data_IF_397931471921
#
_entry.id   IF_397931471921
#
_cell.length_a   1.000
_cell.length_b   1.000
_cell.length_c   1.000
_cell.angle_alpha   90.00
_cell.angle_beta   90.00
_cell.angle_gamma   90.00
#
_symmetry.space_group_name_H-M   'P 1'
#
loop_
_entity.id
_entity.type
_entity.pdbx_description
1 polymer ?
#
# COMPACT_ATOMS: atom_id res chain seq x y z
N UNK A 1 -18.51 8.25 -47.31
CA UNK A 1 -18.13 8.65 -48.39
C UNK A 1 -17.77 8.15 -49.92
N UNK A 2 -16.27 7.56 -49.58
CA UNK A 2 -16.13 6.94 -50.28
C UNK A 2 -16.76 5.51 -51.18
N UNK A 3 -16.61 4.64 -49.60
CA UNK A 3 -17.92 3.78 -50.24
C UNK A 3 -18.77 4.05 -51.17
N UNK A 4 -20.00 4.92 -51.12
CA UNK A 4 -20.51 5.45 -51.53
C UNK A 4 -20.24 5.71 -52.79
N UNK A 5 -19.51 6.40 -53.21
CA UNK A 5 -19.24 6.97 -54.67
C UNK A 5 -18.47 5.61 -55.00
N UNK A 6 -17.78 4.66 -54.73
CA UNK A 6 -17.52 2.84 -55.45
C UNK A 6 -18.40 2.87 -55.44
N UNK A 7 -19.95 2.41 -54.89
CA UNK A 7 -21.02 1.78 -55.19
C UNK A 7 -21.56 2.42 -56.36
N UNK A 8 -21.46 3.42 -56.32
CA UNK A 8 -22.37 4.73 -57.59
C UNK A 8 -21.38 4.34 -58.93
N UNK A 9 -20.05 4.29 -59.06
CA UNK A 9 -19.01 3.97 -60.04
C UNK A 9 -19.05 2.28 -60.41
N UNK A 10 -19.39 1.94 -59.55
CA UNK A 10 -19.65 -0.17 -60.21
C UNK A 10 -20.85 -0.11 -60.73
N UNK A 11 -21.81 0.55 -60.28
CA UNK A 11 -22.82 0.54 -61.17
C UNK A 11 -22.89 1.10 -62.37
N UNK A 12 -22.22 1.70 -62.22
CA UNK A 12 -22.31 2.69 -64.00
C UNK A 12 -20.74 2.01 -64.49
N UNK A 13 -19.59 1.07 -64.23
CA UNK A 13 -19.49 0.58 -64.87
C UNK A 13 -19.83 -1.31 -65.72
N UNK A 14 -21.11 -1.93 -64.48
CA UNK A 14 -21.98 -2.22 -64.91
C UNK A 14 -22.59 -2.22 -66.22
N UNK A 15 -23.65 -1.24 -66.18
CA UNK A 15 -24.07 -0.75 -67.04
C UNK A 15 -23.44 -0.24 -68.38
N UNK A 16 -21.94 0.16 -68.13
CA UNK A 16 -21.42 0.50 -69.54
C UNK A 16 -20.77 -1.01 -69.92
N UNK A 17 -20.89 -1.80 -69.18
CA UNK A 17 -20.55 -2.96 -69.62
C UNK A 17 -21.64 -4.13 -70.26
N UNK A 18 -22.72 -4.29 -69.55
CA UNK A 18 -23.90 -4.43 -70.30
C UNK A 18 -23.99 -3.96 -71.31
N UNK A 19 -24.15 -2.58 -71.46
CA UNK A 19 -24.80 -2.00 -73.07
C UNK A 19 -23.43 -1.80 -73.90
N UNK A 20 -22.06 -2.28 -73.19
CA UNK A 20 -21.11 -3.08 -74.52
C UNK A 20 -21.69 -4.07 -75.00
N UNK A 21 -22.05 -5.31 -74.26
CA UNK A 21 -22.40 -6.29 -74.68
C UNK A 21 -22.99 -6.67 -75.72
N UNK A 22 -24.37 -5.84 -75.20
CA UNK A 22 -25.38 -5.47 -76.27
C UNK A 22 -25.25 -4.95 -77.53
N UNK A 23 -24.55 -3.92 -77.94
CA UNK A 23 -24.09 -3.20 -78.89
C UNK A 23 -22.59 -4.21 -79.21
N UNK A 24 -22.28 -4.95 -79.12
CA UNK A 24 -21.47 -6.30 -79.85
C UNK A 24 -22.36 -7.31 -80.38
N UNK A 25 -22.88 -7.59 -80.28
CA UNK A 25 -24.20 -8.80 -80.05
C UNK A 25 -25.07 -8.14 -81.59
N UNK A 26 -25.39 -6.78 -81.57
CA UNK A 26 -25.66 -6.16 -82.75
C UNK A 26 -24.94 -6.43 -84.03
N UNK A 27 -23.53 -6.82 -83.45
CA UNK A 27 -22.55 -6.92 -85.16
C UNK A 27 -22.23 -5.51 -85.94
N UNK A 28 -22.11 -4.24 -85.25
CA UNK A 28 -21.87 -2.91 -86.08
C UNK A 28 -20.25 -2.89 -86.01
N UNK A 29 -19.92 -2.46 -87.31
CA UNK A 29 -17.93 -2.74 -87.61
C UNK A 29 -17.30 -1.47 -86.89
N UNK A 30 -16.67 -1.80 -86.22
CA UNK A 30 -15.47 -1.05 -85.47
C UNK A 30 -15.95 -0.81 -84.20
N UNK A 31 -15.91 -2.23 -83.36
CA UNK A 31 -16.39 -2.55 -82.24
C UNK A 31 -15.28 -3.49 -81.26
N UNK A 32 -14.29 -3.84 -82.30
CA UNK A 32 -12.88 -4.48 -81.29
C UNK A 32 -11.69 -3.84 -80.44
N UNK A 33 -11.86 -2.57 -81.00
CA UNK A 33 -11.20 -1.98 -79.97
C UNK A 33 -11.72 -1.57 -78.98
N UNK A 34 -13.25 -1.51 -78.63
CA UNK A 34 -13.79 -0.78 -77.50
C UNK A 34 -14.11 -2.08 -76.62
N UNK A 35 -14.31 -3.43 -77.43
CA UNK A 35 -14.32 -4.47 -76.46
C UNK A 35 -12.84 -4.38 -75.84
N UNK A 36 -11.73 -4.48 -76.82
CA UNK A 36 -10.62 -4.70 -75.83
C UNK A 36 -10.82 -3.63 -74.90
N UNK A 37 -10.48 -2.46 -75.26
CA UNK A 37 -10.96 -1.16 -73.80
C UNK A 37 -11.81 -2.36 -72.65
N UNK A 38 -12.89 -2.32 -73.04
CA UNK A 38 -14.08 -2.98 -71.94
C UNK A 38 -13.16 -4.35 -71.30
N UNK A 39 -12.75 -4.91 -72.12
CA UNK A 39 -11.97 -6.33 -71.45
C UNK A 39 -10.93 -5.69 -70.34
N UNK A 40 -10.32 -4.83 -70.91
CA UNK A 40 -8.93 -3.64 -70.06
C UNK A 40 -9.78 -3.31 -68.95
N UNK A 41 -11.03 -2.68 -68.67
CA UNK A 41 -11.17 -2.17 -67.70
C UNK A 41 -11.75 -2.95 -66.58
N UNK A 42 -12.47 -4.14 -66.99
CA UNK A 42 -13.25 -4.92 -65.84
C UNK A 42 -12.09 -5.43 -64.83
N UNK A 43 -11.00 -5.88 -65.80
CA UNK A 43 -9.91 -6.51 -64.11
C UNK A 43 -9.31 -5.18 -63.49
N UNK A 44 -9.18 -3.91 -64.00
CA UNK A 44 -8.65 -2.55 -63.10
C UNK A 44 -9.69 -2.17 -62.47
N UNK A 45 -11.05 -2.47 -62.52
CA UNK A 45 -12.32 -1.94 -61.36
C UNK A 45 -11.87 -3.11 -60.31
N UNK A 46 -11.92 -4.21 -60.94
CA UNK A 46 -11.67 -5.55 -59.94
C UNK A 46 -10.79 -5.39 -59.27
N UNK A 47 -9.52 -5.16 -59.77
CA UNK A 47 -8.49 -4.53 -58.26
C UNK A 47 -8.35 -3.55 -57.93
N UNK A 48 -9.00 -2.51 -57.90
CA UNK A 48 -9.27 -1.31 -57.52
C UNK A 48 -10.79 -1.86 -56.38
N UNK A 49 -11.78 -2.51 -56.66
CA UNK A 49 -12.20 -2.91 -55.39
C UNK A 49 -11.65 -3.89 -54.46
N UNK A 50 -10.82 -4.77 -55.11
CA UNK A 50 -10.14 -5.74 -53.85
C UNK A 50 -9.08 -4.99 -53.31
N UNK A 51 -8.43 -4.21 -53.79
CA UNK A 51 -7.50 -3.23 -52.67
C UNK A 51 -8.19 -2.41 -52.01
N UNK A 52 -9.52 -1.79 -52.68
CA UNK A 52 -10.44 -0.62 -51.83
C UNK A 52 -10.93 -1.95 -50.56
N UNK A 53 -11.31 -2.99 -50.88
CA UNK A 53 -12.01 -3.80 -49.51
C UNK A 53 -11.01 -4.55 -48.99
N UNK A 54 -9.66 -4.51 -48.99
CA UNK A 54 -8.70 -5.09 -48.15
C UNK A 54 -7.82 -3.93 -47.42
N UNK A 55 -7.74 -2.59 -48.02
CA UNK A 55 -7.73 -1.58 -47.28
C UNK A 55 -9.36 -0.82 -45.99
N UNK A 56 -10.26 -1.07 -46.42
CA UNK A 56 -11.52 -0.99 -45.73
C UNK A 56 -11.43 -2.11 -44.51
N UNK A 57 -11.22 -3.62 -44.74
CA UNK A 57 -11.16 -4.22 -43.84
C UNK A 57 -9.80 -4.51 -42.47
N UNK A 58 -8.85 -3.83 -43.12
CA UNK A 58 -7.92 -3.43 -42.33
C UNK A 58 -7.66 -2.47 -41.79
N UNK A 59 -8.59 -1.32 -41.80
CA UNK A 59 -9.14 -0.03 -41.03
C UNK A 59 -10.31 -0.46 -40.19
N UNK A 60 -10.88 -1.03 -40.65
CA UNK A 60 -11.90 -1.73 -39.56
C UNK A 60 -11.26 -2.32 -38.63
N UNK A 61 -11.01 -3.35 -39.31
CA UNK A 61 -9.82 -4.50 -37.76
C UNK A 61 -8.98 -3.70 -36.98
N UNK A 62 -8.20 -2.70 -37.55
CA UNK A 62 -7.35 -1.45 -36.66
C UNK A 62 -8.20 -0.39 -35.67
N UNK A 63 -9.44 -0.26 -36.43
CA UNK A 63 -10.29 0.60 -35.08
C UNK A 63 -10.59 -0.50 -34.36
N UNK A 64 -11.45 -1.69 -34.34
CA UNK A 64 -11.62 -2.45 -33.54
C UNK A 64 -10.57 -2.66 -32.06
N UNK A 65 -9.55 -3.11 -32.90
CA UNK A 65 -8.67 -3.33 -31.83
C UNK A 65 -7.81 -2.17 -30.81
N UNK A 66 -7.85 -0.87 -31.74
CA UNK A 66 -7.59 0.42 -31.04
C UNK A 66 -8.80 0.74 -30.16
N UNK A 67 -10.00 -0.04 -30.41
CA UNK A 67 -10.52 0.72 -29.16
C UNK A 67 -10.83 -0.35 -27.82
N UNK A 68 -10.76 -1.68 -28.09
CA UNK A 68 -10.47 -2.37 -27.32
C UNK A 68 -9.46 -2.38 -26.52
N UNK A 69 -8.14 -1.70 -27.08
CA UNK A 69 -6.91 -1.42 -26.23
C UNK A 69 -7.15 0.05 -25.65
N UNK A 70 -8.00 0.83 -25.83
CA UNK A 70 -8.09 1.83 -25.06
C UNK A 70 -9.17 1.69 -24.11
N UNK A 71 -10.43 0.94 -24.34
CA UNK A 71 -10.97 0.71 -23.18
C UNK A 71 -10.24 -0.19 -21.61
N UNK A 72 -9.19 -1.16 -22.10
CA UNK A 72 -8.75 -1.56 -21.63
C UNK A 72 -7.32 -0.74 -20.78
N UNK A 73 -7.00 0.27 -21.08
CA UNK A 73 -6.43 1.35 -21.00
C UNK A 73 -6.94 2.32 -19.99
N UNK A 74 -8.26 2.59 -20.23
CA UNK A 74 -9.05 3.47 -19.76
C UNK A 74 -9.43 2.86 -18.12
N UNK A 75 -9.83 1.54 -18.33
CA UNK A 75 -9.75 0.23 -16.78
C UNK A 75 -8.79 0.35 -16.01
N UNK A 76 -7.54 0.62 -16.39
CA UNK A 76 -6.17 0.64 -15.58
C UNK A 76 -6.05 1.73 -15.27
N UNK A 77 -6.18 3.02 -15.64
CA UNK A 77 -6.03 4.36 -15.74
C UNK A 77 -6.94 4.92 -14.23
N UNK A 78 -8.44 4.35 -14.39
CA UNK A 78 -9.01 4.39 -13.14
C UNK A 78 -9.04 3.98 -11.94
N UNK A 79 -8.32 2.70 -12.24
CA UNK A 79 -7.83 1.81 -11.05
C UNK A 79 -6.72 2.79 -10.34
N UNK A 80 -5.75 3.17 -11.02
CA UNK A 80 -4.47 3.60 -10.86
C UNK A 80 -4.96 4.80 -10.16
N UNK A 81 -5.93 5.91 -10.52
CA UNK A 81 -6.34 7.01 -10.03
C UNK A 81 -7.55 6.65 -8.72
N UNK A 82 -7.68 5.72 -8.63
CA UNK A 82 -8.68 5.32 -7.34
C UNK A 82 -7.76 4.77 -6.46
N UNK A 83 -6.56 3.87 -6.33
CA UNK A 83 -5.65 3.51 -5.59
C UNK A 83 -4.75 5.14 -4.80
N UNK A 84 -4.42 5.86 -6.15
CA UNK A 84 -3.73 7.00 -5.88
C UNK A 84 -4.56 7.97 -4.85
N UNK A 85 -5.58 8.13 -5.24
CA UNK A 85 -6.65 8.97 -4.64
C UNK A 85 -6.64 8.20 -2.80
N UNK A 86 -6.72 7.01 -2.72
CA UNK A 86 -6.77 6.12 -1.43
C UNK A 86 -5.60 6.38 -0.97
N UNK A 87 -4.35 5.98 -1.38
CA UNK A 87 -3.29 6.00 -0.56
C UNK A 87 -2.53 7.35 -0.50
N UNK A 88 -3.09 8.59 -0.73
CA UNK A 88 -2.89 9.82 -0.58
C UNK A 88 -4.12 10.29 0.85
N UNK A 89 -5.43 10.05 0.50
CA UNK A 89 -5.97 10.58 1.38
C UNK A 89 -5.98 9.80 2.44
N UNK A 90 -5.89 8.78 2.97
CA UNK A 90 -5.34 8.19 4.24
C UNK A 90 -4.38 8.46 4.42
N UNK A 91 -4.16 8.66 6.26
CA UNK A 91 -3.36 9.07 7.03
C UNK A 91 -3.35 7.41 8.45
N UNK A 92 -2.27 6.92 8.52
CA UNK A 92 -1.52 6.41 9.26
C UNK A 92 -2.33 6.77 10.71
N UNK A 93 -3.65 5.82 11.51
CA UNK A 93 -4.40 5.74 12.32
C UNK A 93 -3.54 5.39 14.02
N UNK A 94 -2.58 6.66 14.18
CA UNK A 94 -1.59 6.48 15.23
C UNK A 94 -2.14 6.15 16.24
N UNK A 95 -2.02 5.73 17.76
CA UNK A 95 -2.68 5.00 18.82
C UNK A 95 -3.65 4.04 18.55
N UNK A 96 -4.54 3.86 17.40
CA UNK A 96 -5.04 2.62 17.36
C UNK A 96 -4.99 1.62 16.66
N UNK A 97 -4.31 0.95 17.56
CA UNK A 97 -3.63 -0.54 16.66
C UNK A 97 -4.26 -1.71 15.63
N UNK A 98 -5.55 -1.75 16.47
CA UNK A 98 -7.14 -2.16 15.50
C UNK A 98 -7.35 -1.97 14.01
N UNK A 99 -7.12 -0.27 14.16
CA UNK A 99 -7.66 0.12 13.12
C UNK A 99 -6.11 0.41 12.42
N UNK A 100 -5.08 0.42 13.06
CA UNK A 100 -3.55 0.31 11.91
C UNK A 100 -3.47 -0.77 10.81
N UNK A 101 -4.08 -1.53 12.52
CA UNK A 101 -3.77 -3.16 11.69
C UNK A 101 -4.48 -3.75 10.44
N UNK A 102 -6.20 -2.20 10.35
CA UNK A 102 -7.21 -2.87 9.37
C UNK A 102 -6.68 -2.11 7.94
N UNK A 103 -5.75 -1.02 8.34
CA UNK A 103 -5.07 -0.72 7.14
C UNK A 103 -4.02 -1.04 6.51
N UNK A 104 -2.88 -1.64 7.57
CA UNK A 104 -2.12 -2.34 6.83
C UNK A 104 -2.59 -3.76 6.10
N UNK A 105 -3.62 -4.46 6.55
CA UNK A 105 -4.53 -5.22 5.98
C UNK A 105 -4.79 -4.93 4.39
N UNK A 106 -5.77 -3.75 4.09
CA UNK A 106 -5.84 -2.93 3.10
C UNK A 106 -4.49 -2.68 2.11
N UNK A 107 -4.09 -2.36 2.42
CA UNK A 107 -2.35 -1.68 1.88
C UNK A 107 -2.07 -3.10 1.16
N UNK A 108 -1.64 -4.23 1.97
CA UNK A 108 -1.52 -5.51 1.63
C UNK A 108 -2.32 -6.42 0.97
N UNK A 109 -4.16 -5.94 0.68
CA UNK A 109 -4.72 -5.77 -0.27
C UNK A 109 -4.52 -5.39 -1.70
N UNK A 110 -4.38 -3.81 -2.12
CA UNK A 110 -3.94 -3.42 -2.99
C UNK A 110 -2.65 -3.47 -3.53
N UNK A 111 -1.77 -4.61 -2.41
CA UNK A 111 -0.53 -5.27 -3.09
C UNK A 111 -0.72 -6.22 -4.09
N UNK A 112 -1.70 -6.92 -3.76
CA UNK A 112 -2.28 -8.34 -4.23
C UNK A 112 -2.83 -7.81 -5.62
N UNK A 113 -3.65 -6.77 -5.37
CA UNK A 113 -4.41 -6.29 -6.28
C UNK A 113 -3.35 -5.77 -7.73
N UNK A 114 -2.53 -5.34 -7.57
CA UNK A 114 -1.13 -5.00 -8.22
C UNK A 114 -0.98 -6.33 -8.75
N UNK A 115 -0.37 -7.06 -8.08
CA UNK A 115 -0.09 -8.08 -8.70
C UNK A 115 -0.91 -9.21 -9.61
N UNK A 116 -1.99 -9.15 -9.41
CA UNK A 116 -2.96 -9.31 -10.16
C UNK A 116 -3.66 -8.96 -11.49
N UNK A 117 -3.18 -7.66 -11.46
CA UNK A 117 -3.38 -6.12 -12.73
C UNK A 117 -2.06 -6.30 -13.46
N UNK A 118 -0.81 -6.76 -13.02
CA UNK A 118 0.43 -6.81 -14.32
C UNK A 118 0.16 -7.98 -15.23
N UNK A 119 -0.47 -9.09 -15.19
CA UNK A 119 -0.88 -9.62 -16.16
C UNK A 119 -1.31 -9.00 -17.32
N UNK A 120 -2.73 -7.91 -17.25
CA UNK A 120 -3.39 -6.60 -17.82
C UNK A 120 -2.41 -5.59 -18.21
N UNK A 121 -1.37 -5.22 -17.25
CA UNK A 121 -0.31 -3.79 -18.04
C UNK A 121 0.58 -4.83 -18.94
N UNK A 122 0.84 -6.09 -18.89
CA UNK A 122 1.67 -7.09 -20.21
C UNK A 122 0.54 -7.11 -21.45
N UNK A 123 -0.69 -7.28 -21.02
CA UNK A 123 -1.59 -7.87 -22.35
C UNK A 123 -1.83 -6.44 -23.14
N UNK A 124 -1.90 -5.05 -22.38
CA UNK A 124 -2.16 -4.14 -23.14
C UNK A 124 -0.49 -3.21 -23.63
N UNK A 125 0.24 -3.67 -22.78
CA UNK A 125 1.96 -3.43 -23.74
C UNK A 125 2.19 -4.31 -25.10
N UNK A 126 1.47 -5.94 -25.06
CA UNK A 126 1.45 -6.80 -26.12
C UNK A 126 0.88 -6.09 -27.36
N UNK A 127 -0.81 -5.56 -26.77
CA UNK A 127 -1.26 -5.59 -28.06
C UNK A 127 -1.44 -4.10 -28.85
N UNK A 128 -0.23 -3.65 -28.42
CA UNK A 128 0.46 -2.09 -28.89
C UNK A 128 1.68 -2.72 -30.04
N UNK A 129 2.33 -4.03 -29.68
CA UNK A 129 2.86 -4.28 -30.43
C UNK A 129 2.32 -5.25 -31.82
N UNK A 130 1.14 -5.94 -31.42
CA UNK A 130 0.24 -6.20 -32.62
C UNK A 130 -0.87 -5.57 -33.33
N UNK A 131 -1.09 -3.83 -32.91
CA UNK A 131 -1.51 -2.52 -33.33
C UNK A 131 -0.30 -2.18 -34.21
N UNK A 132 0.99 -1.50 -33.90
CA UNK A 132 1.40 -0.68 -34.64
C UNK A 132 2.02 -0.70 -36.00
N UNK A 133 2.25 -2.22 -36.44
CA UNK A 133 2.34 -2.34 -38.02
C UNK A 133 1.33 -1.95 -39.14
N UNK A 134 -0.07 -1.67 -38.19
CA UNK A 134 -0.97 -1.46 -39.00
C UNK A 134 -1.36 0.03 -38.96
N UNK A 135 -0.55 0.79 -38.23
CA UNK A 135 -0.95 1.55 -37.94
C UNK A 135 -0.01 3.32 -38.83
N UNK A 136 -0.20 4.14 -39.17
CA UNK A 136 0.05 5.06 -39.73
C UNK A 136 1.48 5.82 -38.82
N UNK A 137 2.43 6.22 -39.14
CA UNK A 137 3.39 6.59 -38.00
C UNK A 137 2.76 8.01 -37.03
N UNK A 138 2.21 8.54 -37.66
CA UNK A 138 1.20 9.47 -35.92
C UNK A 138 0.74 8.78 -35.13
N UNK A 139 -0.13 7.55 -35.62
CA UNK A 139 -0.75 7.22 -34.58
C UNK A 139 0.06 5.90 -33.57
N UNK A 140 1.34 5.39 -34.50
CA UNK A 140 2.35 5.05 -34.05
C UNK A 140 2.93 5.75 -32.37
N UNK A 141 3.14 7.40 -32.97
CA UNK A 141 3.80 7.84 -31.73
C UNK A 141 2.66 8.33 -30.94
N UNK A 142 1.09 8.06 -31.24
CA UNK A 142 0.27 8.29 -29.94
C UNK A 142 0.33 7.30 -29.38
N UNK A 143 0.19 5.90 -29.58
CA UNK A 143 0.51 4.77 -29.09
C UNK A 143 1.46 4.71 -28.16
N UNK A 144 2.64 4.62 -28.33
CA UNK A 144 3.83 4.67 -27.74
C UNK A 144 3.67 5.93 -26.19
N UNK A 145 3.17 7.09 -27.04
CA UNK A 145 3.35 8.19 -26.24
C UNK A 145 2.50 7.92 -24.54
N UNK A 146 1.12 7.47 -24.96
CA UNK A 146 -0.32 6.55 -24.24
C UNK A 146 0.61 5.86 -22.98
N UNK A 147 1.12 4.93 -24.13
CA UNK A 147 1.96 3.78 -23.38
C UNK A 147 2.98 4.22 -22.27
N UNK A 148 4.28 5.48 -22.58
CA UNK A 148 4.67 5.33 -22.00
C UNK A 148 4.45 6.54 -20.95
N UNK A 149 3.04 7.43 -20.75
CA UNK A 149 2.12 7.79 -19.55
C UNK A 149 1.80 7.16 -18.96
N UNK A 150 0.96 5.90 -19.32
CA UNK A 150 0.61 4.42 -18.51
C UNK A 150 1.70 3.39 -17.74
N UNK A 151 2.97 3.39 -18.59
CA UNK A 151 3.65 2.70 -17.26
C UNK A 151 4.14 3.87 -16.15
N UNK A 152 4.39 4.84 -16.98
CA UNK A 152 4.73 6.09 -15.68
C UNK A 152 3.74 5.81 -14.28
N UNK A 153 2.82 6.00 -14.51
CA UNK A 153 1.79 6.03 -13.76
C UNK A 153 1.96 4.65 -13.05
N UNK A 154 1.49 3.68 -13.65
CA UNK A 154 1.68 2.25 -13.47
C UNK A 154 2.75 1.93 -12.47
N UNK A 155 4.08 2.36 -12.29
CA UNK A 155 4.76 2.67 -11.66
C UNK A 155 4.86 3.37 -10.42
N UNK A 156 4.77 4.72 -10.75
CA UNK A 156 4.27 5.65 -9.53
C UNK A 156 3.33 4.76 -8.56
N UNK A 157 1.94 4.35 -8.95
CA UNK A 157 1.08 3.33 -7.93
C UNK A 157 1.59 2.38 -7.28
N UNK A 158 2.63 1.40 -8.03
CA UNK A 158 3.34 0.78 -7.27
C UNK A 158 4.74 0.95 -6.18
N UNK A 159 4.96 1.99 -6.47
CA UNK A 159 6.15 2.79 -5.50
C UNK A 159 5.09 3.35 -4.72
N UNK A 160 4.00 3.75 -4.49
CA UNK A 160 3.44 4.74 -3.53
C UNK A 160 2.39 3.94 -2.40
N UNK A 161 2.30 2.51 -3.23
CA UNK A 161 1.45 1.63 -2.62
C UNK A 161 2.50 0.81 -1.53
N UNK A 162 3.20 0.72 -1.99
CA UNK A 162 4.92 0.06 -1.51
C UNK A 162 4.88 1.22 -0.18
N UNK A 163 5.34 2.00 -0.80
CA UNK A 163 5.58 3.11 0.48
C UNK A 163 4.74 3.56 1.61
N UNK A 164 3.47 3.19 0.98
CA UNK A 164 2.48 3.33 2.17
C UNK A 164 2.38 2.30 2.85
N UNK A 165 2.64 1.40 2.31
CA UNK A 165 2.57 -0.11 2.95
C UNK A 165 3.87 -0.30 4.39
N UNK A 166 4.72 -0.37 3.49
CA UNK A 166 6.29 0.18 4.39
C UNK A 166 5.76 1.51 5.46
N UNK A 167 4.95 2.05 5.66
CA UNK A 167 5.13 3.08 6.66
C UNK A 167 4.04 3.18 7.28
N UNK A 168 2.73 2.27 6.93
CA UNK A 168 1.68 1.54 8.24
C UNK A 168 2.33 0.78 8.93
N UNK A 169 3.34 -0.14 8.11
CA UNK A 169 3.74 -1.32 9.24
C UNK A 169 5.05 -0.62 10.30
N UNK A 170 5.75 0.20 9.54
CA UNK A 170 6.79 1.10 10.64
C UNK A 170 5.78 1.59 11.95
N UNK A 171 5.12 2.21 11.55
CA UNK A 171 3.81 3.55 12.63
C UNK A 171 3.30 2.16 13.35
N UNK A 172 2.80 1.05 12.93
CA UNK A 172 2.15 -0.17 13.94
C UNK A 172 3.25 -1.15 14.60
N UNK A 173 4.82 -0.99 13.95
CA UNK A 173 5.73 -2.03 15.13
C UNK A 173 6.01 -0.65 15.97
N UNK A 174 6.01 0.28 15.82
CA UNK A 174 6.83 1.32 16.80
C UNK A 174 5.29 1.11 17.38
N UNK A 175 4.03 1.64 17.56
CA UNK A 175 3.18 1.71 18.45
C UNK A 175 2.59 0.79 19.22
N UNK A 176 2.92 -0.70 18.48
CA UNK A 176 2.97 -1.98 19.22
C UNK A 176 4.16 -2.00 20.77
N UNK A 177 5.03 -1.62 20.13
CA UNK A 177 6.61 -1.59 21.12
C UNK A 177 6.07 -0.72 22.24
N UNK A 178 5.82 0.55 22.05
CA UNK A 178 5.16 1.34 23.23
C UNK A 178 4.01 0.95 23.98
N UNK A 179 3.08 0.21 23.31
CA UNK A 179 2.14 -0.42 24.29
C UNK A 179 2.59 -1.45 24.62
N UNK A 180 3.39 -2.02 23.97
CA UNK A 180 4.14 -3.64 25.09
C UNK A 180 4.75 -3.07 26.32
N UNK A 181 5.90 -2.06 26.25
CA UNK A 181 6.65 -1.80 27.16
C UNK A 181 5.89 -1.23 27.89
N UNK A 182 5.15 -0.15 27.75
CA UNK A 182 4.19 0.32 28.97
C UNK A 182 3.43 -0.89 29.77
N UNK A 183 2.29 -1.74 28.87
CA UNK A 183 2.33 -2.79 29.92
C UNK A 183 2.95 -3.87 30.67
N UNK A 184 4.12 -4.13 30.10
CA UNK A 184 4.97 -4.79 30.69
C UNK A 184 5.24 -4.12 32.13
N UNK A 185 5.66 -2.95 31.96
CA UNK A 185 6.42 -2.04 33.07
C UNK A 185 4.90 -1.95 34.19
N UNK A 186 4.16 -1.83 33.55
CA UNK A 186 2.69 -1.58 34.37
C UNK A 186 2.75 -2.85 35.55
N UNK A 187 2.49 -3.99 34.57
CA UNK A 187 2.48 -5.30 35.14
C UNK A 187 3.63 -5.56 36.11
N UNK A 188 4.65 -5.42 35.79
CA UNK A 188 5.60 -5.32 36.93
C UNK A 188 5.79 -4.73 38.03
N UNK A 189 5.56 -3.72 38.02
CA UNK A 189 5.13 -2.54 38.89
C UNK A 189 4.28 -2.45 39.78
N UNK A 190 2.90 -3.20 39.26
CA UNK A 190 2.06 -3.43 40.23
C UNK A 190 2.36 -5.15 41.09
N UNK A 191 3.40 -6.17 40.31
CA UNK A 191 4.03 -7.06 40.91
C UNK A 191 4.75 -6.88 41.84
N UNK A 192 5.49 -5.57 42.29
CA UNK A 192 6.28 -5.20 42.79
C UNK A 192 5.86 -4.57 44.16
N UNK A 193 4.44 -3.36 43.67
CA UNK A 193 3.63 -2.77 44.95
C UNK A 193 3.14 -4.07 45.86
N UNK A 194 2.48 -5.13 45.26
CA UNK A 194 2.49 -6.31 46.07
C UNK A 194 2.76 -6.81 46.98
N UNK A 195 4.42 -6.89 46.02
CA UNK A 195 5.63 -7.37 46.94
C UNK A 195 5.45 -6.99 48.46
N UNK A 196 5.95 -5.58 48.39
CA UNK A 196 6.09 -4.27 49.37
C UNK A 196 4.94 -3.92 50.12
N UNK A 197 3.98 -4.33 50.10
CA UNK A 197 2.25 -4.17 51.13
C UNK A 197 2.59 -5.15 51.76
N UNK A 198 3.05 -6.32 51.59
CA UNK A 198 2.82 -7.68 52.47
C UNK A 198 3.76 -7.88 53.55
N UNK A 199 2.99 -8.25 54.36
CA UNK A 199 3.25 -7.04 55.78
C UNK A 199 4.32 -8.53 56.57
N UNK A 200 5.22 -8.51 56.19
CA UNK A 200 6.19 -8.99 56.89
C UNK A 200 7.32 -8.23 58.41
N UNK A 201 6.74 -8.61 58.99
CA UNK A 201 7.45 -8.72 60.43
C UNK A 201 8.10 -9.76 60.70
N UNK A 202 10.07 -8.91 60.84
CA UNK A 202 10.65 -10.06 60.85
C UNK A 202 10.48 -10.36 62.55
N UNK A 203 10.86 -11.74 63.03
CA UNK A 203 10.67 -12.18 63.69
C UNK A 203 12.10 -12.41 64.51
N UNK A 204 13.36 -12.53 64.15
CA UNK A 204 14.76 -12.78 64.40
C UNK A 204 15.27 -11.67 63.59
N UNK A 205 16.73 -11.77 64.17
CA UNK A 205 17.97 -10.95 63.37
C UNK A 205 18.14 -12.03 61.98
N UNK A 206 18.29 -12.69 61.74
CA UNK A 206 18.11 -13.93 60.63
C UNK A 206 17.09 -13.51 59.48
N UNK A 207 15.64 -12.82 60.23
CA UNK A 207 14.95 -12.65 59.02
C UNK A 207 15.28 -11.30 58.66
N UNK A 208 15.60 -10.62 59.72
CA UNK A 208 15.68 -8.77 59.43
C UNK A 208 17.13 -9.05 58.42
N UNK A 209 18.14 -9.84 58.53
CA UNK A 209 18.83 -9.93 57.53
C UNK A 209 18.40 -10.09 56.16
N UNK A 210 17.64 -11.26 56.07
CA UNK A 210 16.95 -11.94 54.95
C UNK A 210 16.38 -10.99 54.43
N UNK A 211 15.52 -9.92 54.90
CA UNK A 211 14.35 -8.66 55.01
C UNK A 211 15.17 -7.80 54.21
N UNK A 212 16.28 -7.50 54.61
CA UNK A 212 17.20 -6.27 54.13
C UNK A 212 17.93 -6.87 52.82
N UNK A 213 18.46 -8.16 52.49
CA UNK A 213 19.13 -8.53 50.99
C UNK A 213 17.58 -8.77 50.19
N UNK A 214 16.62 -9.07 50.82
CA UNK A 214 15.86 -8.63 49.50
C UNK A 214 15.33 -7.53 49.23
N UNK A 215 15.46 -6.41 50.03
CA UNK A 215 15.01 -5.64 49.28
C UNK A 215 15.99 -4.38 49.29
N UNK A 216 17.46 -4.99 49.15
CA UNK A 216 18.23 -4.62 48.30
C UNK A 216 18.63 -5.09 46.52
N UNK A 217 18.53 -6.37 47.16
CA UNK A 217 18.11 -6.79 45.24
C UNK A 217 16.83 -6.20 44.74
N UNK A 218 16.00 -5.71 44.95
CA UNK A 218 14.63 -4.95 44.29
C UNK A 218 15.27 -3.82 44.33
N UNK A 219 15.85 -2.91 45.29
CA UNK A 219 16.64 -1.38 45.11
C UNK A 219 17.64 -1.41 43.61
N UNK A 220 18.38 -2.52 43.34
CA UNK A 220 19.26 -3.16 42.45
C UNK A 220 18.46 -3.34 41.22
N UNK A 221 17.32 -4.20 41.30
CA UNK A 221 16.71 -4.30 39.94
C UNK A 221 15.72 -3.11 39.59
N UNK A 222 15.20 -2.20 40.64
CA UNK A 222 14.86 -0.98 39.67
C UNK A 222 15.50 -0.22 39.28
N UNK A 223 17.32 0.47 39.93
CA UNK A 223 18.20 1.16 39.25
C UNK A 223 18.17 0.04 37.53
N UNK A 224 18.58 -0.86 37.26
CA UNK A 224 18.66 -1.38 36.22
C UNK A 224 17.57 -1.14 35.51
N UNK A 225 16.31 -1.23 35.55
CA UNK A 225 15.25 -0.78 34.84
C UNK A 225 15.13 0.66 34.51
N UNK A 226 15.37 1.84 35.58
CA UNK A 226 15.16 3.34 35.29
C UNK A 226 15.17 3.51 33.79
N UNK A 227 16.06 3.28 33.27
CA UNK A 227 16.65 3.42 31.55
C UNK A 227 15.54 3.30 31.02
N UNK A 228 14.85 1.74 31.48
CA UNK A 228 13.90 1.33 30.34
C UNK A 228 12.52 1.79 30.49
N UNK A 229 12.29 2.50 32.05
CA UNK A 229 11.34 3.16 32.06
C UNK A 229 11.01 4.41 31.53
N UNK A 230 12.56 5.34 31.48
CA UNK A 230 12.14 6.33 30.71
C UNK A 230 12.26 6.28 29.36
N UNK A 231 13.28 5.39 28.64
CA UNK A 231 12.59 5.24 27.51
C UNK A 231 11.42 5.29 27.14
N UNK A 232 10.19 3.81 27.51
CA UNK A 232 9.18 3.54 27.45
C UNK A 232 8.08 4.72 27.37
N UNK A 233 8.89 5.52 29.02
CA UNK A 233 7.97 6.77 28.60
C UNK A 233 8.00 8.42 27.69
N UNK A 234 9.23 8.22 27.12
CA UNK A 234 9.33 9.27 26.20
C UNK A 234 9.02 8.39 24.95
N UNK A 235 9.30 8.02 24.45
CA UNK A 235 8.90 7.55 23.01
C UNK A 235 6.87 7.07 23.06
N UNK A 236 6.30 7.14 24.32
CA UNK A 236 5.29 7.04 24.44
C UNK A 236 4.60 8.62 25.03
N UNK A 237 5.39 9.44 25.26
CA UNK A 237 5.44 10.82 24.86
C UNK A 237 5.44 11.80 23.40
N UNK A 238 6.42 10.90 23.06
CA UNK A 238 6.84 11.27 21.52
C UNK A 238 5.07 10.04 20.91
N UNK A 239 4.58 9.50 20.26
CA UNK A 239 3.47 9.03 20.01
C UNK A 239 2.19 9.80 20.42
N UNK A 240 2.16 10.42 21.36
CA UNK A 240 1.15 11.17 22.13
C UNK A 240 1.25 12.76 21.16
N UNK A 241 2.18 12.92 20.73
CA UNK A 241 2.91 14.83 19.79
C UNK A 241 2.66 13.85 18.06
N UNK A 242 2.31 12.15 18.36
CA UNK A 242 1.69 12.33 16.89
C UNK A 242 0.72 12.16 16.98
N UNK A 243 0.00 12.21 18.01
CA UNK A 243 -1.87 12.19 17.66
C UNK A 243 -2.41 13.16 17.40
N UNK A 244 -2.22 14.36 16.74
CA UNK A 244 -2.70 15.46 16.69
C UNK A 244 -3.92 15.21 16.36
N UNK A 245 -4.38 14.51 15.49
CA UNK A 245 -5.81 13.89 15.29
C UNK A 245 -6.48 13.30 15.56
N UNK A 246 -6.54 12.92 16.91
CA UNK A 246 -7.37 11.83 18.01
C UNK A 246 -6.63 12.82 19.32
N UNK A 247 -7.63 13.59 20.16
CA UNK A 247 -7.34 14.04 20.92
C UNK A 247 -7.63 13.19 22.43
N UNK A 248 -8.42 12.53 22.75
CA UNK A 248 -9.32 11.57 23.27
C UNK A 248 -8.14 10.30 23.23
N UNK A 249 -7.23 10.16 22.35
CA UNK A 249 -6.60 8.24 22.73
C UNK A 249 -5.22 9.26 23.13
N UNK A 250 -4.89 10.33 22.73
CA UNK A 250 -3.48 11.06 22.95
C UNK A 250 -3.69 11.39 24.48
N UNK A 251 -5.02 11.72 25.19
CA UNK A 251 -5.47 11.91 26.62
C UNK A 251 -5.56 10.27 27.58
N UNK A 252 -5.86 9.64 26.86
CA UNK A 252 -5.69 8.63 27.32
C UNK A 252 -4.31 7.64 27.90
N UNK A 253 -3.41 8.02 26.59
CA UNK A 253 -2.01 7.27 26.55
C UNK A 253 -1.22 8.54 27.58
N UNK A 254 -1.77 9.82 27.70
CA UNK A 254 -0.84 10.00 28.47
C UNK A 254 -1.09 10.30 30.61
N UNK A 255 -2.28 10.03 29.94
CA UNK A 255 -3.04 9.53 31.63
C UNK A 255 -2.35 7.90 32.13
N UNK A 256 -2.06 7.19 31.10
CA UNK A 256 -1.81 5.90 31.63
C UNK A 256 -0.09 6.35 31.93
N UNK A 257 0.75 7.14 30.67
CA UNK A 257 2.01 7.43 30.88
C UNK A 257 2.54 7.92 32.39
N UNK A 258 1.64 8.80 32.79
CA UNK A 258 1.65 9.80 33.86
C UNK A 258 1.33 8.71 35.33
N UNK A 259 0.28 7.78 34.91
CA UNK A 259 -0.03 6.58 36.15
C UNK A 259 1.62 5.57 36.25
N UNK A 260 1.72 5.23 35.25
CA UNK A 260 2.69 4.29 35.25
C UNK A 260 4.22 5.12 35.83
N UNK A 261 4.22 6.77 35.81
CA UNK A 261 5.53 7.44 35.98
C UNK A 261 4.98 7.30 37.74
N UNK A 262 4.13 8.03 37.97
CA UNK A 262 3.76 7.93 39.30
C UNK A 262 3.88 6.54 40.23
N UNK A 263 3.57 5.54 40.00
CA UNK A 263 3.56 3.96 40.33
C UNK A 263 4.92 3.72 40.53
N UNK A 264 6.39 3.92 39.26
CA UNK A 264 7.19 4.29 39.76
C UNK A 264 7.85 4.59 40.61
N UNK A 265 7.95 6.10 41.24
CA UNK A 265 8.09 7.10 41.57
C UNK A 265 7.87 6.20 43.35
N UNK A 266 6.34 6.10 42.83
CA UNK A 266 6.26 6.01 44.56
C UNK A 266 6.94 4.45 45.50
N UNK A 267 7.16 3.26 44.18
CA UNK A 267 7.87 2.33 44.36
C UNK A 267 9.32 2.98 45.20
N UNK A 268 10.12 3.25 44.12
CA UNK A 268 11.46 3.72 44.29
C UNK A 268 11.36 4.49 45.62
N UNK A 269 10.55 5.09 46.31
CA UNK A 269 10.35 5.84 47.32
C UNK A 269 10.26 5.13 48.80
N UNK A 270 9.53 3.95 48.83
CA UNK A 270 8.83 3.42 49.80
C UNK A 270 9.73 2.00 49.70
N UNK A 271 10.51 1.59 48.82
CA UNK A 271 12.17 0.84 48.96
C UNK A 271 12.96 1.22 49.26
N UNK A 272 13.37 2.81 48.83
CA UNK A 272 14.50 3.48 49.74
C UNK A 272 14.12 3.81 51.73
N UNK A 273 13.02 4.12 51.44
CA UNK A 273 12.65 4.42 53.21
C UNK A 273 12.36 3.15 53.68
N UNK A 274 12.01 1.98 53.27
CA UNK A 274 12.19 0.14 54.01
C UNK A 274 13.27 0.11 54.06
N UNK A 275 14.41 0.25 52.97
CA UNK A 275 15.05 -0.58 53.34
C UNK A 275 16.16 0.59 54.30
N UNK A 276 16.07 1.60 54.31
CA UNK A 276 16.66 2.33 55.51
C UNK A 276 16.28 2.47 56.97
N UNK A 277 14.96 1.93 56.83
CA UNK A 277 14.28 1.61 58.41
C UNK A 277 15.13 0.05 58.80
N UNK A 278 14.86 -0.62 58.13
CA UNK A 278 14.87 -2.01 57.88
C UNK A 278 17.09 -1.66 58.36
N UNK A 279 17.47 -1.40 57.90
CA UNK A 279 19.13 -1.18 57.71
C UNK A 279 19.09 -0.80 59.80
N UNK A 280 18.79 0.78 59.60
CA UNK A 280 18.44 0.98 61.06
C UNK A 280 17.94 0.53 62.21
N UNK A 281 17.23 -0.61 62.41
CA UNK A 281 17.03 -1.53 62.71
C UNK A 281 17.67 -2.88 63.23
N UNK A 282 18.37 -2.89 62.16
CA UNK A 282 19.35 -3.79 62.35
C UNK A 282 20.32 -3.65 63.18
N UNK A 283 20.81 -2.08 63.05
CA UNK A 283 21.96 -1.93 63.41
C UNK A 283 21.41 -1.28 64.98
N UNK A 284 20.32 -0.94 65.55
CA UNK A 284 19.82 -1.09 66.98
C UNK A 284 19.40 -2.34 67.70
N UNK A 285 19.24 -3.14 66.69
CA UNK A 285 19.62 -4.59 67.45
C UNK A 285 20.89 -5.52 67.32
N UNK A 286 21.54 -5.30 66.92
CA UNK A 286 23.38 -5.45 66.85
C UNK A 286 23.74 -4.90 67.98
N UNK A 287 23.43 -3.31 68.14
CA UNK A 287 24.05 -3.06 69.37
C UNK A 287 23.37 -3.71 71.17
N UNK A 288 22.40 -3.66 70.92
CA UNK A 288 21.25 -4.42 72.05
C UNK A 288 21.86 -5.63 72.32
N UNK A 289 22.36 -6.35 71.51
CA UNK A 289 22.63 -7.73 71.32
C UNK A 289 24.44 -7.89 71.71
N UNK A 290 24.62 -6.88 71.87
CA UNK A 290 25.86 -6.69 71.85
C UNK A 290 26.04 -6.25 73.51
N UNK A 291 25.32 -5.67 73.69
CA UNK A 291 25.07 -5.23 75.39
C UNK A 291 24.96 -6.28 76.25
N UNK A 292 24.01 -6.88 75.40
CA UNK A 292 23.45 -7.85 76.36
C UNK A 292 24.74 -9.66 76.69
N UNK A 293 25.19 -9.62 75.86
CA UNK A 293 26.60 -10.27 75.72
C UNK A 293 27.82 -9.97 76.16
N UNK A 294 27.76 -8.97 76.81
CA UNK A 294 29.24 -8.21 77.74
C UNK A 294 28.43 -8.04 79.40
N UNK A 295 26.78 -8.58 80.09
CA UNK A 295 26.20 -8.40 81.17
C UNK A 295 26.72 -10.36 81.34
#
# INVERSE_FOLDING_TARGET
ELQNQLLVQRDTLNFICSTAEEIVAEKAIGFEALSVQLVNLTPRWSDIERVLNSQLTRLENGYAKLNEWNLKVADLDKWIDQVTDFVHAEQPAVGNLETLKAQLEQSQGLSADIETLKPKMQQVESAVGDLAPQCTPEMKDYLKNRMDDLDKRWTDVIRLTKAKHDGLHDVHTRSQKIFDDIQQLTTWLTSVEEELNSPVAPATGKDLQLLIKKHKQLKDELESRSNTVEAAVCLGEEMVGSLESSPEMAQQLQVQLNSTRNQWSVICQHVHDKLKHLTDSFEHWRELQGKLLKK
#
